data_IF_922726090105
#
_entry.id   IF_922726090105
#
_cell.length_a   1.000
_cell.length_b   1.000
_cell.length_c   1.000
_cell.angle_alpha   90.00
_cell.angle_beta   90.00
_cell.angle_gamma   90.00
#
_symmetry.space_group_name_H-M   'P 1'
#
loop_
_entity.id
_entity.type
_entity.pdbx_description
1 polymer ?
#
# COMPACT_ATOMS: atom_id res chain seq x y z
N UNK A 1 -5.56 7.07 29.97
CA UNK A 1 -5.59 5.89 28.85
C UNK A 1 -5.96 6.59 27.28
N UNK A 2 -4.57 6.73 26.85
CA UNK A 2 -4.19 6.95 25.64
C UNK A 2 -3.76 5.64 24.82
N UNK A 3 -4.53 5.03 23.80
CA UNK A 3 -4.34 3.77 23.05
C UNK A 3 -2.85 4.53 22.05
N UNK A 4 -1.90 3.45 22.15
CA UNK A 4 -1.09 4.44 20.58
C UNK A 4 -2.11 5.11 19.65
N UNK A 5 -1.78 6.18 19.77
CA UNK A 5 -2.67 6.92 18.69
C UNK A 5 -4.10 7.61 18.69
N UNK A 6 -4.45 8.85 18.50
CA UNK A 6 -5.09 9.61 18.31
C UNK A 6 -5.41 8.86 16.25
N UNK A 7 -6.11 8.81 15.72
CA UNK A 7 -5.71 8.64 14.11
C UNK A 7 -5.36 9.54 13.68
N UNK A 8 -4.56 9.09 13.09
CA UNK A 8 -2.80 10.21 12.08
C UNK A 8 -4.33 11.19 11.41
N UNK A 9 -5.13 10.78 10.43
CA UNK A 9 -6.34 11.70 10.14
C UNK A 9 -7.09 12.78 11.19
N UNK A 10 -7.05 12.89 12.40
CA UNK A 10 -7.35 14.04 13.24
C UNK A 10 -6.37 14.98 13.51
N UNK A 11 -4.87 14.43 12.98
CA UNK A 11 -3.85 15.21 12.52
C UNK A 11 -3.45 15.78 11.22
N UNK A 12 -4.63 15.50 10.46
CA UNK A 12 -4.28 16.48 9.11
C UNK A 12 -5.12 17.50 9.32
N UNK A 13 -4.20 18.00 8.10
CA UNK A 13 -4.96 19.73 7.93
C UNK A 13 -6.30 19.78 7.49
N UNK A 14 -7.00 20.86 8.10
CA UNK A 14 -8.21 21.14 7.40
C UNK A 14 -8.64 21.54 5.66
N UNK A 15 -7.48 21.98 5.18
CA UNK A 15 -7.55 22.64 4.10
C UNK A 15 -6.84 22.33 3.09
N UNK A 16 -6.77 21.56 1.42
CA UNK A 16 -5.51 21.57 1.09
C UNK A 16 -5.06 23.06 0.00
N UNK A 17 -4.22 23.05 -0.35
CA UNK A 17 -3.33 24.55 -1.31
C UNK A 17 -4.53 24.63 -2.65
N UNK A 18 -4.64 25.62 -2.92
CA UNK A 18 -6.21 25.83 -3.63
C UNK A 18 -7.37 26.05 -3.54
N UNK A 19 -7.97 25.04 -4.24
CA UNK A 19 -9.40 25.30 -4.45
C UNK A 19 -9.90 24.13 -3.93
N UNK A 20 -10.81 24.05 -2.41
CA UNK A 20 -11.10 23.16 -2.29
C UNK A 20 -12.57 22.29 -2.27
N UNK A 21 -13.14 23.16 -3.27
CA UNK A 21 -14.11 22.38 -4.05
C UNK A 21 -13.61 21.46 -5.69
N UNK A 22 -12.63 21.89 -5.86
CA UNK A 22 -12.12 21.32 -7.16
C UNK A 22 -11.44 19.94 -6.51
N UNK A 23 -10.70 20.46 -5.61
CA UNK A 23 -10.16 19.01 -4.38
C UNK A 23 -11.01 18.00 -3.99
N UNK A 24 -12.12 18.31 -3.99
CA UNK A 24 -13.17 17.65 -3.53
C UNK A 24 -14.19 16.96 -4.77
N UNK A 25 -14.17 17.46 -5.74
CA UNK A 25 -14.48 17.03 -6.77
C UNK A 25 -13.79 16.03 -7.12
N UNK A 26 -12.19 16.07 -7.19
CA UNK A 26 -10.73 15.18 -7.49
C UNK A 26 -11.31 13.34 -6.72
N UNK A 27 -11.49 13.83 -5.66
CA UNK A 27 -11.63 12.75 -4.34
C UNK A 27 -13.04 11.89 -4.86
N UNK A 28 -13.82 12.87 -5.19
CA UNK A 28 -15.17 12.06 -6.17
C UNK A 28 -15.31 11.24 -6.95
N UNK A 29 -14.16 11.69 -7.86
CA UNK A 29 -13.55 11.18 -9.37
C UNK A 29 -12.70 9.96 -9.26
N UNK A 30 -12.21 10.15 -7.88
CA UNK A 30 -11.06 8.77 -8.29
C UNK A 30 -12.22 7.48 -7.52
N UNK A 31 -12.95 7.55 -6.65
CA UNK A 31 -13.90 6.77 -6.54
C UNK A 31 -14.68 6.39 -7.61
N UNK A 32 -14.99 7.27 -8.45
CA UNK A 32 -15.82 6.87 -9.42
C UNK A 32 -15.04 5.41 -10.45
N UNK A 33 -13.90 6.27 -10.87
CA UNK A 33 -12.88 5.36 -11.72
C UNK A 33 -12.40 3.94 -10.96
N UNK A 34 -11.99 4.02 -9.69
CA UNK A 34 -12.12 2.77 -8.94
C UNK A 34 -12.58 1.87 -8.85
N UNK A 35 -14.21 2.32 -9.17
CA UNK A 35 -15.21 1.37 -8.87
C UNK A 35 -15.66 0.76 -10.92
N UNK A 36 -15.40 1.74 -12.02
CA UNK A 36 -15.41 1.42 -13.13
C UNK A 36 -14.79 0.20 -13.84
N UNK A 37 -13.30 0.39 -13.27
CA UNK A 37 -12.53 -0.40 -14.02
C UNK A 37 -12.75 -1.64 -12.97
N UNK A 38 -13.29 -2.00 -12.08
CA UNK A 38 -13.61 -3.04 -11.62
C UNK A 38 -14.52 -3.96 -12.35
N UNK A 39 -15.16 -3.15 -13.12
CA UNK A 39 -16.32 -3.94 -13.87
C UNK A 39 -16.23 -3.58 -15.61
N UNK A 40 -15.85 -4.61 -16.06
CA UNK A 40 -16.24 -4.94 -17.73
C UNK A 40 -17.67 -5.40 -17.92
N UNK A 41 -18.16 -5.30 -18.83
CA UNK A 41 -19.92 -5.60 -18.86
C UNK A 41 -19.78 -7.34 -19.18
N UNK A 42 -18.72 -7.87 -19.66
CA UNK A 42 -18.22 -9.06 -19.79
C UNK A 42 -18.14 -10.21 -19.09
N UNK A 43 -17.83 -9.59 -17.46
CA UNK A 43 -17.58 -10.48 -16.87
C UNK A 43 -16.33 -11.12 -16.70
N UNK A 44 -14.88 -10.51 -17.39
CA UNK A 44 -13.93 -10.83 -17.21
C UNK A 44 -13.49 -10.11 -15.92
N UNK A 45 -12.71 -11.19 -14.92
CA UNK A 45 -11.82 -10.24 -14.12
C UNK A 45 -10.89 -9.17 -14.72
N UNK A 46 -11.28 -7.88 -14.08
CA UNK A 46 -10.31 -6.61 -14.79
C UNK A 46 -8.93 -7.01 -13.85
N UNK A 47 -7.79 -6.34 -15.00
CA UNK A 47 -6.70 -6.11 -13.88
C UNK A 47 -6.18 -4.62 -13.37
N UNK A 48 -7.01 -4.29 -13.25
CA UNK A 48 -7.19 -3.17 -12.24
C UNK A 48 -8.70 -2.63 -11.60
N UNK A 49 -8.75 -2.31 -10.40
CA UNK A 49 -10.02 -2.03 -9.65
C UNK A 49 -9.68 -2.85 -8.41
N UNK A 50 -10.94 -1.89 -7.58
CA UNK A 50 -11.01 -2.38 -6.18
C UNK A 50 -11.34 -0.89 -5.00
N UNK A 51 -11.46 -1.40 -3.99
CA UNK A 51 -12.03 -0.24 -3.29
C UNK A 51 -11.44 1.29 -2.89
N UNK A 52 -10.41 1.75 -3.67
CA UNK A 52 -9.34 2.58 -4.12
C UNK A 52 -9.00 2.91 -5.05
N UNK A 53 -9.08 4.27 -5.64
CA UNK A 53 -8.58 4.79 -6.23
C UNK A 53 -7.90 6.21 -6.39
N UNK A 54 -6.39 6.51 -7.07
CA UNK A 54 -6.03 7.87 -6.80
C UNK A 54 -5.53 8.62 -8.37
N UNK A 55 -5.28 10.24 -8.03
CA UNK A 55 -5.10 10.96 -9.06
C UNK A 55 -3.08 11.49 -8.89
N UNK A 56 -2.82 12.31 -9.87
CA UNK A 56 -1.91 12.80 -9.44
C UNK A 56 -1.52 14.39 -10.25
N UNK A 57 -1.24 14.80 -9.22
CA UNK A 57 -1.58 17.04 -10.08
C UNK A 57 -0.47 17.54 -9.48
N UNK A 58 -0.28 18.42 -10.59
CA UNK A 58 0.50 19.39 -10.76
C UNK A 58 -0.44 20.95 -10.26
N UNK A 59 0.10 21.81 -9.02
CA UNK A 59 -0.53 22.82 -8.84
C UNK A 59 0.29 24.31 -9.24
N UNK A 60 -0.09 25.31 -9.45
CA UNK A 60 0.66 26.59 -9.67
C UNK A 60 -0.42 27.81 -8.70
N UNK A 61 0.21 27.69 -7.14
CA UNK A 61 -0.34 28.64 -6.18
C UNK A 61 -0.81 30.43 -6.77
N UNK A 62 0.78 30.41 -7.72
CA UNK A 62 1.03 31.78 -8.57
C UNK A 62 0.16 32.50 -9.44
N UNK A 63 -0.18 31.21 -10.43
CA UNK A 63 -1.39 31.42 -11.18
C UNK A 63 -2.93 30.72 -10.84
N UNK A 64 -2.68 30.00 -10.18
CA UNK A 64 -4.02 29.04 -9.77
C UNK A 64 -4.16 28.14 -11.10
N UNK A 65 -3.34 27.67 -11.52
CA UNK A 65 -2.96 26.70 -12.54
C UNK A 65 -3.18 25.05 -12.20
N UNK A 66 -4.29 24.29 -12.58
CA UNK A 66 -4.32 23.09 -12.51
C UNK A 66 -3.89 22.00 -13.98
N UNK A 67 -2.91 20.70 -13.22
CA UNK A 67 -2.52 19.93 -13.97
C UNK A 67 -2.87 18.79 -13.70
N UNK A 68 -3.03 17.37 -14.53
CA UNK A 68 -3.44 16.51 -14.16
C UNK A 68 -2.33 15.87 -14.74
N UNK A 69 -1.46 14.83 -13.78
CA UNK A 69 -0.50 14.29 -14.70
C UNK A 69 -0.94 13.00 -15.33
N UNK A 70 -0.72 12.61 -16.15
CA UNK A 70 -1.08 11.38 -17.09
C UNK A 70 -1.99 12.11 -18.31
N UNK A 71 -2.48 10.84 -19.62
CA UNK A 71 -3.37 11.67 -20.48
C UNK A 71 -5.08 10.32 -19.63
N UNK A 72 -5.47 11.13 -19.93
CA UNK A 72 -7.34 10.59 -19.64
C UNK A 72 -7.65 9.18 -19.63
N UNK A 73 -6.54 8.25 -20.49
CA UNK A 73 -6.39 6.77 -19.96
C UNK A 73 -5.74 6.45 -18.86
N UNK A 74 -4.83 7.21 -18.36
CA UNK A 74 -3.69 6.56 -17.33
C UNK A 74 -3.86 7.75 -16.32
N UNK A 75 -4.15 9.34 -15.92
CA UNK A 75 -4.12 10.04 -15.63
C UNK A 75 -5.09 9.35 -14.10
N UNK A 76 -5.77 8.08 -13.72
CA UNK A 76 -6.69 8.06 -12.70
C UNK A 76 -5.85 6.24 -12.39
N UNK A 77 -5.23 5.66 -11.53
CA UNK A 77 -5.22 4.79 -11.10
C UNK A 77 -6.02 4.07 -9.82
N UNK A 78 -6.25 3.12 -10.12
CA UNK A 78 -7.04 1.90 -8.78
C UNK A 78 -6.37 0.71 -8.91
N UNK A 79 -6.87 0.35 -7.82
CA UNK A 79 -5.62 -1.15 -7.08
C UNK A 79 -5.51 -2.05 -7.87
N UNK A 80 -4.32 -2.68 -8.21
CA UNK A 80 -3.96 -3.49 -8.61
C UNK A 80 -3.43 -5.10 -8.27
N UNK A 81 -3.27 -4.97 -6.82
CA UNK A 81 -2.87 -6.09 -6.43
C UNK A 81 -2.67 -7.53 -6.48
N UNK A 82 -4.13 -7.87 -6.59
CA UNK A 82 -4.72 -9.49 -7.65
C UNK A 82 -4.50 -9.33 -8.79
N UNK A 83 -4.18 -8.29 -9.86
CA UNK A 83 -3.78 -8.71 -11.37
C UNK A 83 -2.22 -8.57 -11.05
N UNK A 84 -1.58 -7.97 -10.56
CA UNK A 84 0.46 -7.21 -10.65
C UNK A 84 0.89 -8.91 -9.67
N UNK A 85 -0.35 -9.37 -8.75
CA UNK A 85 0.30 -10.14 -7.51
C UNK A 85 0.90 -9.47 -6.75
N UNK A 86 1.40 -8.02 -6.29
CA UNK A 86 2.10 -7.68 -5.69
C UNK A 86 1.36 -6.86 -3.99
N UNK A 87 1.30 -6.83 -2.81
CA UNK A 87 0.64 -6.52 -2.07
C UNK A 87 0.50 -4.69 -1.64
N UNK A 88 1.50 -4.28 -2.39
CA UNK A 88 1.26 -3.16 -2.46
C UNK A 88 1.24 -2.26 -3.64
N UNK A 89 0.70 -2.89 -4.91
CA UNK A 89 -0.17 -2.76 -5.96
C UNK A 89 -1.35 -1.51 -5.43
N UNK A 90 -1.85 -0.89 -4.47
CA UNK A 90 -2.57 -0.16 -4.09
C UNK A 90 -2.53 1.23 -5.26
N UNK A 91 -3.69 1.98 -5.39
CA UNK A 91 -3.92 3.37 -5.91
C UNK A 91 -2.43 4.32 -6.22
N UNK A 92 -2.89 4.31 -4.94
CA UNK A 92 -1.74 5.55 -4.61
C UNK A 92 -0.21 4.82 -5.04
N UNK A 93 0.74 3.92 -4.93
CA UNK A 93 1.51 3.51 -5.25
C UNK A 93 1.71 3.21 -6.99
N UNK A 94 0.23 2.77 -7.49
CA UNK A 94 0.34 2.86 -8.91
C UNK A 94 0.12 4.41 -9.87
N UNK A 95 -0.30 5.14 -9.06
CA UNK A 95 -0.15 6.70 -9.41
C UNK A 95 0.97 7.21 -9.30
N UNK A 96 2.15 6.59 -8.67
CA UNK A 96 3.46 6.81 -8.35
C UNK A 96 4.40 6.08 -9.06
N UNK A 97 3.57 5.63 -10.80
CA UNK A 97 4.40 4.46 -11.18
C UNK A 97 5.69 5.50 -11.63
N UNK A 98 6.98 4.65 -12.34
CA UNK A 98 7.79 5.07 -12.74
C UNK A 98 7.84 6.40 -14.41
N UNK A 99 6.89 5.79 -14.95
CA UNK A 99 6.45 7.30 -15.76
C UNK A 99 5.82 8.43 -15.32
N UNK A 100 4.73 8.11 -14.71
CA UNK A 100 4.27 9.40 -14.23
C UNK A 100 5.30 9.78 -13.34
N UNK A 101 6.22 9.39 -11.85
CA UNK A 101 7.17 10.42 -11.84
C UNK A 101 8.25 11.04 -12.31
N UNK A 102 8.83 10.22 -13.97
CA UNK A 102 9.69 10.74 -14.53
C UNK A 102 8.50 11.89 -15.55
N UNK A 103 7.26 11.92 -15.63
CA UNK A 103 6.22 13.18 -15.88
C UNK A 103 6.43 14.36 -14.86
N UNK A 104 6.71 13.91 -14.17
CA UNK A 104 6.38 15.19 -13.03
C UNK A 104 7.96 15.81 -12.72
N UNK A 105 8.59 14.80 -12.66
CA UNK A 105 10.04 15.34 -12.90
C UNK A 105 10.75 16.14 -13.81
N UNK A 106 10.31 15.83 -14.82
CA UNK A 106 10.25 16.49 -16.59
C UNK A 106 9.86 17.82 -16.67
N UNK A 107 8.33 17.84 -16.31
CA UNK A 107 7.74 18.92 -16.55
C UNK A 107 7.92 20.00 -14.91
N UNK A 108 8.71 19.50 -14.21
CA UNK A 108 9.30 20.58 -12.88
C UNK A 108 10.48 20.99 -13.09
N UNK A 109 11.45 20.44 -13.63
CA UNK A 109 12.08 20.80 -14.33
C UNK A 109 12.41 22.19 -15.57
N UNK A 110 11.82 21.80 -16.19
CA UNK A 110 11.50 22.88 -17.34
C UNK A 110 11.03 24.02 -16.84
N UNK A 111 9.90 24.02 -15.51
CA UNK A 111 9.23 25.44 -14.92
C UNK A 111 9.80 25.31 -13.54
N UNK A 112 11.37 25.63 -13.53
CA UNK A 112 11.90 24.85 -11.96
C UNK A 112 12.11 26.47 -11.65
N UNK A 113 11.32 26.50 -9.92
CA UNK A 113 11.47 28.35 -9.55
C UNK A 113 10.26 28.72 -10.02
N UNK A 114 8.61 28.16 -10.49
CA UNK A 114 7.97 28.66 -10.68
C UNK A 114 6.70 28.71 -9.60
N UNK A 115 7.17 28.16 -8.52
CA UNK A 115 6.59 27.25 -7.13
C UNK A 115 5.15 26.23 -7.50
N UNK A 116 5.52 25.59 -8.42
CA UNK A 116 4.48 24.25 -8.93
C UNK A 116 4.49 23.61 -7.75
N UNK A 117 3.31 22.65 -7.29
CA UNK A 117 3.14 21.82 -6.15
C UNK A 117 2.84 20.63 -6.59
N UNK A 118 2.82 19.37 -5.89
CA UNK A 118 3.05 18.13 -6.40
C UNK A 118 1.53 17.45 -5.31
N UNK A 119 -0.04 16.69 -5.85
CA UNK A 119 -0.63 17.04 -5.14
C UNK A 119 -1.05 15.43 -5.75
N UNK A 120 -1.34 14.66 -5.03
CA UNK A 120 -1.95 13.48 -4.90
C UNK A 120 -3.14 12.91 -3.91
N UNK A 121 -4.36 12.86 -4.71
CA UNK A 121 -5.40 12.66 -4.67
C UNK A 121 -5.90 11.28 -4.53
N UNK A 122 -6.49 10.79 -3.29
CA UNK A 122 -6.51 9.38 -2.93
C UNK A 122 -8.32 8.97 -2.32
N UNK A 123 -9.37 8.24 -2.66
CA UNK A 123 -10.01 8.05 -2.29
C UNK A 123 -9.96 7.12 -0.86
N UNK A 124 -8.72 6.55 -0.51
CA UNK A 124 -8.29 6.41 0.74
C UNK A 124 -6.97 7.39 1.79
N UNK A 125 -7.21 6.75 3.14
CA UNK A 125 -5.48 6.72 3.56
C UNK A 125 -4.73 6.07 3.13
N UNK A 126 -3.49 7.09 3.21
CA UNK A 126 -2.41 5.67 2.58
C UNK A 126 -1.86 5.01 3.31
N UNK A 127 -2.05 3.48 3.10
CA UNK A 127 -0.76 2.52 4.06
C UNK A 127 0.34 3.08 3.82
N UNK A 128 1.19 2.27 4.99
CA UNK A 128 3.02 2.59 5.17
C UNK A 128 3.45 2.05 4.09
N UNK A 129 3.20 1.35 3.04
CA UNK A 129 3.67 0.88 1.79
C UNK A 129 3.31 2.18 0.69
N UNK A 130 2.30 2.41 0.94
CA UNK A 130 1.88 3.57 -0.04
C UNK A 130 2.67 5.20 0.26
N UNK A 131 2.95 5.26 1.76
CA UNK A 131 3.19 6.83 2.54
C UNK A 131 4.67 6.48 2.36
N UNK A 132 5.14 5.58 2.65
CA UNK A 132 6.65 5.32 2.27
C UNK A 132 6.85 5.67 0.44
N UNK A 133 6.23 5.59 -0.29
CA UNK A 133 6.45 5.76 -1.49
C UNK A 133 6.11 7.17 -1.98
N UNK A 134 5.52 7.91 -1.11
CA UNK A 134 4.96 9.60 -1.10
C UNK A 134 6.59 10.07 -0.53
N UNK A 135 6.70 9.87 0.60
CA UNK A 135 8.17 10.20 1.38
C UNK A 135 9.01 10.05 -0.15
N UNK A 136 9.39 8.77 0.09
CA UNK A 136 10.48 8.86 -0.91
C UNK A 136 10.15 9.71 -2.43
N UNK A 137 9.37 9.78 -3.15
CA UNK A 137 9.19 10.73 -4.31
C UNK A 137 9.37 12.19 -3.61
N UNK A 138 9.03 12.68 -2.35
CA UNK A 138 8.86 14.61 -2.03
C UNK A 138 10.60 14.34 -1.61
N UNK A 139 11.15 12.78 -0.97
CA UNK A 139 12.51 13.49 -1.29
C UNK A 139 13.40 13.43 -2.09
N UNK A 140 13.40 12.94 -3.12
CA UNK A 140 13.95 12.69 -4.36
C UNK A 140 13.56 13.96 -5.06
N UNK A 141 12.39 14.98 -5.63
CA UNK A 141 11.82 16.09 -5.71
C UNK A 141 12.99 17.27 -4.81
N UNK A 142 12.72 16.70 -3.38
CA UNK A 142 13.58 18.03 -2.58
C UNK A 142 14.92 17.52 -2.79
N UNK A 143 15.67 16.56 -3.15
CA UNK A 143 17.39 16.52 -3.31
C UNK A 143 17.28 17.03 -4.64
N UNK A 144 16.30 17.29 -5.71
CA UNK A 144 17.01 17.56 -7.33
C UNK A 144 16.53 19.08 -7.07
N UNK A 145 15.98 19.50 -6.13
CA UNK A 145 15.58 21.04 -5.79
C UNK A 145 14.84 21.43 -6.76
N UNK A 146 13.50 20.78 -7.09
CA UNK A 146 12.20 20.89 -7.51
C UNK A 146 11.43 21.14 -7.09
N UNK A 147 11.11 20.92 -6.05
CA UNK A 147 10.07 21.20 -4.32
C UNK A 147 10.82 21.30 -3.47
N UNK A 148 10.03 22.65 -2.40
CA UNK A 148 10.61 22.88 -1.33
C UNK A 148 10.14 21.52 0.16
N UNK A 149 10.58 21.49 0.95
CA UNK A 149 9.50 20.83 2.14
C UNK A 149 8.06 21.55 1.96
N UNK A 150 7.00 20.20 2.37
CA UNK A 150 5.89 20.38 2.47
C UNK A 150 4.99 20.88 0.98
N UNK A 151 5.35 20.87 -0.01
CA UNK A 151 4.90 21.39 -1.74
C UNK A 151 4.28 19.68 -2.21
N UNK A 152 4.48 19.02 -1.77
CA UNK A 152 4.01 17.09 -1.34
C UNK A 152 2.85 17.48 -0.76
N UNK A 153 1.73 17.54 -1.19
CA UNK A 153 0.40 17.08 -0.44
C UNK A 153 -0.33 15.56 -1.36
N UNK A 154 -0.85 15.21 0.06
CA UNK A 154 -1.48 14.19 -0.24
C UNK A 154 -3.37 14.49 0.42
N UNK A 155 -3.76 14.30 -0.81
CA UNK A 155 -5.55 14.80 -0.15
C UNK A 155 -6.13 13.44 -0.38
N UNK A 156 -6.86 13.04 0.93
CA UNK A 156 -7.84 11.87 0.88
C UNK A 156 -8.95 12.08 1.46
N UNK A 157 -10.09 10.98 1.16
CA UNK A 157 -11.07 11.20 1.44
C UNK A 157 -12.04 9.94 2.38
N UNK A 158 -11.38 8.86 2.68
CA UNK A 158 -11.93 8.01 3.66
C UNK A 158 -10.62 7.41 4.38
N UNK A 159 -11.24 7.04 5.70
CA UNK A 159 -9.90 7.00 6.69
C UNK A 159 -10.09 5.31 7.23
N UNK A 160 -9.07 4.66 7.74
CA UNK A 160 -8.61 3.06 8.07
C UNK A 160 -9.92 2.91 8.28
N UNK A 161 -10.78 3.46 9.62
CA UNK A 161 -11.85 2.68 9.98
C UNK A 161 -13.14 2.66 8.78
N UNK A 162 -13.41 3.57 8.24
CA UNK A 162 -13.96 3.70 6.80
C UNK A 162 -13.63 3.03 5.95
N UNK A 163 -12.62 2.56 5.78
CA UNK A 163 -12.35 1.31 4.27
C UNK A 163 -12.39 -0.43 5.16
N UNK A 164 -11.97 -0.68 6.57
CA UNK A 164 -12.35 -1.62 7.59
C UNK A 164 -14.45 -1.62 7.65
N UNK A 165 -14.91 -0.25 7.62
CA UNK A 165 -16.44 -0.94 7.96
C UNK A 165 -17.12 -0.86 6.39
N UNK A 166 -16.29 -0.23 5.58
CA UNK A 166 -17.25 0.03 4.16
C UNK A 166 -16.91 -0.87 3.12
N UNK A 167 -15.52 -1.34 3.34
CA UNK A 167 -14.94 -1.85 2.39
C UNK A 167 -14.40 -3.29 2.74
N UNK A 168 -14.19 -3.50 4.27
CA UNK A 168 -13.80 -4.66 4.88
C UNK A 168 -12.35 -4.50 4.49
N UNK A 169 -11.63 -3.47 4.23
CA UNK A 169 -10.69 -3.71 3.96
C UNK A 169 -9.33 -2.88 5.30
N UNK A 170 -8.58 -3.23 6.33
CA UNK A 170 -8.35 -2.77 7.48
C UNK A 170 -6.63 -2.50 7.08
N UNK A 171 -6.11 -1.27 6.68
CA UNK A 171 -4.60 -1.25 7.01
C UNK A 171 -4.04 -0.31 8.09
N UNK A 172 -5.00 -0.41 9.50
CA UNK A 172 -4.79 0.20 10.44
C UNK A 172 -3.66 -0.34 11.12
N UNK A 173 -3.65 -1.65 11.02
CA UNK A 173 -2.56 -2.82 12.08
C UNK A 173 -1.23 -2.23 11.29
N UNK A 174 -1.27 -2.26 10.49
CA UNK A 174 0.29 -1.66 9.44
C UNK A 174 0.67 -0.43 10.31
N UNK A 175 0.02 0.62 9.99
CA UNK A 175 0.16 1.56 10.02
C UNK A 175 0.35 1.71 12.10
N UNK A 176 -0.22 1.30 12.44
CA UNK A 176 0.55 1.19 14.16
C UNK A 176 1.75 0.93 14.62
N UNK A 177 2.10 -0.42 13.16
CA UNK A 177 3.68 -1.06 13.80
C UNK A 177 4.53 0.17 13.47
N UNK A 178 4.28 1.56 12.61
CA UNK A 178 5.00 2.37 12.03
C UNK A 178 5.02 3.31 13.23
N UNK A 179 4.02 3.68 14.44
CA UNK A 179 3.78 4.53 14.83
C UNK A 179 4.79 4.04 16.10
N UNK A 180 4.45 2.78 16.56
CA UNK A 180 4.84 2.01 17.87
C UNK A 180 6.45 1.97 17.45
N UNK A 181 7.21 1.94 16.55
CA UNK A 181 8.47 1.81 15.68
C UNK A 181 9.33 3.45 16.46
N UNK A 182 8.47 4.53 16.29
CA UNK A 182 8.68 6.35 15.91
C UNK A 182 8.41 6.26 17.60
N UNK A 183 7.00 5.85 18.63
CA UNK A 183 7.00 5.99 19.93
C UNK A 183 7.14 5.50 20.85
N UNK A 184 7.82 4.49 20.24
CA UNK A 184 8.66 3.59 21.25
C UNK A 184 9.95 3.98 21.34
N UNK A 185 10.44 4.88 20.14
CA UNK A 185 12.22 5.44 20.50
C UNK A 185 12.93 3.82 19.53
N UNK A 186 12.34 3.05 19.11
CA UNK A 186 12.90 1.78 18.53
C UNK A 186 14.52 2.14 17.80
N UNK A 187 14.53 3.41 16.64
CA UNK A 187 15.53 3.79 15.82
C UNK A 187 16.25 4.83 16.44
N UNK A 188 15.85 5.16 17.78
CA UNK A 188 16.71 6.28 18.39
C UNK A 188 18.04 6.02 18.62
N UNK A 189 18.84 7.30 19.30
CA UNK A 189 19.87 6.70 19.86
C UNK A 189 20.93 5.86 19.46
N UNK A 190 20.80 5.50 17.87
CA UNK A 190 21.59 3.88 17.51
C UNK A 190 20.90 2.89 17.58
N UNK A 191 19.60 2.64 18.00
CA UNK A 191 18.25 1.52 17.66
C UNK A 191 18.52 1.01 16.35
N UNK A 192 18.32 -0.07 16.53
CA UNK A 192 17.54 -1.16 15.01
C UNK A 192 16.48 -1.64 15.37
N UNK A 193 16.21 -1.86 13.88
CA UNK A 193 14.47 -2.80 14.01
C UNK A 193 14.56 -3.73 14.53
N UNK A 194 15.58 -4.62 14.80
CA UNK A 194 16.21 -5.95 16.29
C UNK A 194 15.35 -5.69 17.41
N UNK A 195 15.36 -4.27 17.17
CA UNK A 195 14.88 -4.07 19.08
C UNK A 195 13.54 -3.80 18.90
N UNK A 196 13.00 -4.40 17.60
CA UNK A 196 11.17 -3.80 17.95
C UNK A 196 10.83 -4.97 18.64
N UNK A 197 11.00 -5.86 18.68
CA UNK A 197 10.22 -7.14 19.32
C UNK A 197 10.15 -7.14 20.99
N UNK A 198 11.58 -6.37 21.25
CA UNK A 198 12.15 -6.39 22.65
C UNK A 198 11.36 -5.00 23.38
N UNK A 199 11.14 -3.78 22.41
CA UNK A 199 10.46 -3.39 22.70
C UNK A 199 9.31 -3.13 22.90
N UNK A 200 8.50 -4.08 21.86
CA UNK A 200 6.87 -4.53 22.10
C UNK A 200 6.81 -5.06 23.48
N UNK A 201 7.49 -6.29 23.48
CA UNK A 201 7.42 -7.00 24.72
C UNK A 201 7.58 -6.22 26.17
N UNK A 202 8.32 -5.38 26.25
CA UNK A 202 8.25 -4.07 27.46
C UNK A 202 7.28 -3.50 27.96
N UNK A 203 6.68 -3.16 26.40
CA UNK A 203 5.63 -1.83 26.91
C UNK A 203 3.75 -2.57 26.73
N UNK A 204 3.54 -2.84 27.87
CA UNK A 204 2.70 -3.78 28.03
C UNK A 204 1.05 -3.47 27.60
N UNK A 205 0.89 -2.17 26.59
CA UNK A 205 0.14 -1.24 26.19
C UNK A 205 0.04 -2.03 24.71
N UNK A 206 1.48 -1.40 23.89
CA UNK A 206 1.63 -1.96 22.97
C UNK A 206 1.29 -3.77 22.61
N UNK A 207 1.91 -4.99 23.29
CA UNK A 207 1.89 -5.93 23.40
C UNK A 207 0.11 -6.32 23.55
N UNK A 208 -0.82 -5.58 24.17
CA UNK A 208 -1.84 -5.72 24.46
C UNK A 208 -2.38 -5.65 22.58
N UNK A 209 -1.86 -4.29 21.67
CA UNK A 209 -2.51 -3.99 20.97
C UNK A 209 -2.02 -5.46 19.63
N UNK A 210 -0.83 -5.92 20.21
CA UNK A 210 -0.18 -7.08 19.13
C UNK A 210 -1.33 -8.26 19.59
N UNK A 211 -1.67 -8.27 20.46
CA UNK A 211 -2.58 -10.02 20.86
C UNK A 211 -4.08 -8.98 20.48
N UNK A 212 -3.97 -8.38 19.86
CA UNK A 212 -5.59 -8.01 19.90
C UNK A 212 -5.48 -7.98 18.11
N UNK A 213 -4.89 -7.55 17.64
CA UNK A 213 -4.22 -7.64 16.45
C UNK A 213 -4.44 -6.39 15.46
N UNK A 214 -4.80 -5.31 16.75
CA UNK A 214 -4.70 -4.15 16.41
C UNK A 214 -3.37 -3.29 15.91
N UNK A 215 -2.10 -3.88 15.96
CA UNK A 215 -0.93 -3.89 15.16
C UNK A 215 -0.07 -5.36 15.31
N UNK A 216 0.65 -5.24 13.84
CA UNK A 216 0.76 -6.68 13.20
C UNK A 216 2.59 -6.01 13.15
N UNK A 217 3.63 -6.77 13.40
CA UNK A 217 4.96 -7.06 13.16
C UNK A 217 5.42 -8.01 12.76
N UNK A 218 6.73 -7.80 12.16
CA UNK A 218 7.79 -8.88 11.68
C UNK A 218 8.93 -8.40 12.69
N UNK A 219 9.56 -9.84 13.18
CA UNK A 219 10.25 -10.05 13.90
C UNK A 219 11.74 -10.03 12.96
N UNK A 220 12.52 -9.10 13.47
CA UNK A 220 13.76 -8.90 12.63
C UNK A 220 14.61 -9.65 14.01
N UNK A 221 15.97 -10.12 12.69
CA UNK A 221 16.07 -11.22 14.23
C UNK A 221 17.70 -11.34 12.90
N UNK A 222 19.11 -11.33 13.77
CA UNK A 222 20.41 -11.95 13.71
C UNK A 222 20.05 -13.06 13.19
N UNK A 223 20.67 -13.89 12.15
CA UNK A 223 20.77 -15.10 12.07
C UNK A 223 22.08 -15.30 12.15
N UNK A 224 22.25 -16.40 12.59
CA UNK A 224 24.04 -17.17 12.51
C UNK A 224 24.22 -17.84 11.23
N UNK A 225 25.09 -18.11 10.89
CA UNK A 225 25.29 -18.74 9.68
C UNK A 225 25.49 -20.40 9.74
N UNK A 226 25.27 -20.71 11.37
CA UNK A 226 24.78 -22.28 11.73
C UNK A 226 23.53 -22.66 11.59
N UNK A 227 22.77 -21.43 11.66
CA UNK A 227 21.00 -21.39 11.81
C UNK A 227 20.70 -20.86 10.45
N UNK A 228 21.27 -20.54 9.60
CA UNK A 228 21.15 -20.24 8.05
C UNK A 228 21.08 -21.52 6.92
N UNK A 229 20.06 -21.99 6.33
CA UNK A 229 20.60 -22.60 5.31
C UNK A 229 21.24 -22.48 4.59
N UNK A 230 22.06 -23.80 4.02
CA UNK A 230 23.20 -23.88 3.07
C UNK A 230 23.28 -23.16 1.72
N UNK A 231 21.69 -23.18 1.20
CA UNK A 231 21.51 -23.06 0.06
C UNK A 231 21.27 -21.18 -0.10
N UNK A 232 20.88 -20.77 1.16
CA UNK A 232 20.90 -19.35 1.22
C UNK A 232 22.41 -18.59 1.40
N UNK A 233 23.04 -19.28 2.46
CA UNK A 233 24.75 -18.91 2.73
C UNK A 233 25.58 -18.47 1.35
N UNK A 234 25.36 -19.80 0.34
CA UNK A 234 26.02 -20.05 -0.89
C UNK A 234 25.66 -19.30 -1.82
N UNK A 235 24.54 -18.75 -1.93
CA UNK A 235 24.00 -17.08 -2.84
C UNK A 235 24.52 -15.91 -1.94
N UNK A 236 24.36 -15.50 -0.66
CA UNK A 236 24.94 -14.34 -0.02
C UNK A 236 26.09 -14.55 -0.68
N UNK A 237 26.95 -15.35 -0.18
CA UNK A 237 28.67 -15.82 -0.47
C UNK A 237 28.60 -15.13 -2.21
N UNK A 238 27.80 -15.46 -3.40
CA UNK A 238 27.67 -15.32 -4.58
C UNK A 238 27.40 -13.83 -4.50
N UNK A 239 26.54 -12.75 -4.05
CA UNK A 239 26.37 -11.65 -3.98
C UNK A 239 27.57 -10.48 -3.54
N UNK A 240 28.46 -11.10 -2.67
CA UNK A 240 29.31 -10.40 -2.18
C UNK A 240 29.00 -8.98 -1.46
N UNK A 241 29.57 -8.40 -1.91
CA UNK A 241 29.23 -6.72 -1.14
C UNK A 241 28.06 -5.68 -1.84
N UNK A 242 27.77 -6.87 -2.55
CA UNK A 242 25.99 -6.37 -2.92
C UNK A 242 24.80 -6.36 -2.12
N UNK A 243 23.86 -5.40 -1.62
CA UNK A 243 22.69 -5.79 -0.97
C UNK A 243 21.28 -6.85 -1.69
N UNK A 244 21.93 -7.63 -0.66
CA UNK A 244 20.95 -9.05 -1.36
C UNK A 244 19.81 -10.16 -0.23
N UNK A 245 18.87 -10.49 -1.14
CA UNK A 245 17.58 -10.79 -0.33
C UNK A 245 17.39 -12.33 -0.76
N UNK A 246 16.74 -13.23 -0.03
CA UNK A 246 16.51 -14.33 -0.70
C UNK A 246 15.43 -14.80 0.35
N UNK A 247 14.13 -15.18 -0.45
CA UNK A 247 12.78 -15.56 0.46
C UNK A 247 12.87 -16.86 0.27
N UNK A 248 12.22 -17.57 1.38
CA UNK A 248 12.65 -18.82 1.82
C UNK A 248 11.13 -19.26 2.33
N UNK A 249 10.92 -20.33 1.57
CA UNK A 249 9.24 -20.88 1.99
C UNK A 249 9.11 -21.49 3.13
N UNK A 250 7.91 -22.25 4.26
CA UNK A 250 7.72 -23.01 5.22
C UNK A 250 8.23 -24.21 5.18
N UNK A 251 8.32 -25.03 3.92
CA UNK A 251 9.44 -26.22 3.27
C UNK A 251 10.81 -26.27 3.37
N UNK A 252 11.11 -24.88 3.68
CA UNK A 252 12.91 -24.49 3.21
C UNK A 252 13.09 -24.45 1.80
N UNK A 253 12.31 -24.58 0.73
CA UNK A 253 12.49 -24.10 -0.47
C UNK A 253 12.85 -22.85 -0.88
N UNK A 254 13.80 -22.02 -1.89
CA UNK A 254 13.90 -21.34 -2.19
C UNK A 254 12.61 -20.35 -2.84
N UNK A 255 12.07 -19.25 -2.60
CA UNK A 255 10.92 -18.91 -3.44
C UNK A 255 11.70 -18.10 -4.90
N UNK A 256 12.65 -16.96 -4.22
CA UNK A 256 13.26 -15.84 -4.56
C UNK A 256 14.42 -15.72 -4.46
N UNK A 257 14.87 -14.66 -4.99
CA UNK A 257 16.20 -14.31 -4.62
C UNK A 257 16.81 -12.72 -5.47
N UNK A 258 16.89 -11.79 -4.84
CA UNK A 258 17.66 -10.37 -5.54
C UNK A 258 18.76 -9.58 -5.40
N UNK A 259 19.17 -9.06 -5.81
CA UNK A 259 20.16 -7.84 -5.83
C UNK A 259 19.74 -6.27 -5.83
N UNK A 260 20.52 -5.68 -5.31
CA UNK A 260 19.59 -4.55 -5.55
C UNK A 260 19.90 -3.98 -6.90
N UNK A 261 18.83 -3.66 -8.15
CA UNK A 261 19.55 -3.30 -9.43
C UNK A 261 19.27 -1.49 -9.93
N UNK A 262 18.98 -0.71 -8.63
CA UNK A 262 18.85 0.44 -9.12
C UNK A 262 20.09 1.23 -9.48
N UNK A 263 19.70 1.92 -10.88
CA UNK A 263 20.89 2.55 -11.15
C UNK A 263 20.66 4.21 -10.67
N UNK A 264 21.01 4.27 -10.15
CA UNK A 264 20.86 5.59 -9.88
C UNK A 264 21.75 6.75 -10.19
N UNK A 265 22.72 6.41 -11.03
CA UNK A 265 23.82 6.99 -11.75
C UNK A 265 22.71 7.64 -13.66
N UNK A 266 22.60 6.38 -14.11
CA UNK A 266 21.69 6.62 -14.90
C UNK A 266 20.45 6.86 -15.50
N UNK A 267 19.48 6.08 -14.68
CA UNK A 267 18.43 6.02 -14.69
C UNK A 267 17.75 7.38 -14.04
N UNK A 268 18.34 7.70 -13.61
CA UNK A 268 18.44 9.99 -12.40
C UNK A 268 16.77 9.50 -11.54
N UNK A 269 16.26 8.17 -11.67
CA UNK A 269 14.65 7.69 -10.73
C UNK A 269 15.11 6.88 -9.61
N UNK A 270 15.10 7.18 -8.31
CA UNK A 270 14.80 6.16 -6.98
C UNK A 270 13.81 5.09 -7.64
N UNK A 271 14.09 4.19 -8.23
CA UNK A 271 13.14 3.11 -8.15
C UNK A 271 12.70 1.85 -6.87
N UNK A 272 12.28 2.55 -6.01
CA UNK A 272 12.85 1.65 -4.79
C UNK A 272 12.05 0.30 -4.87
N UNK A 273 11.07 -0.13 -5.98
CA UNK A 273 10.95 -1.10 -6.17
C UNK A 273 11.81 -2.19 -6.75
N UNK A 274 13.48 -1.62 -7.12
CA UNK A 274 14.12 -2.64 -7.75
C UNK A 274 15.14 -2.80 -6.21
N UNK A 275 15.18 -2.40 -5.35
CA UNK A 275 15.75 -2.88 -3.98
C UNK A 275 15.74 -4.07 -3.72
N UNK A 276 16.98 -4.68 -3.68
CA UNK A 276 16.63 -6.46 -3.13
C UNK A 276 16.07 -7.02 -2.30
N UNK A 277 15.26 -6.57 -1.36
CA UNK A 277 14.57 -6.73 -0.44
C UNK A 277 12.76 -7.23 -1.26
N UNK A 278 12.97 -5.71 -1.74
CA UNK A 278 11.00 -5.35 -2.68
C UNK A 278 11.12 -6.64 -3.79
N UNK A 279 12.29 -6.35 -4.21
CA UNK A 279 12.45 -7.01 -5.55
C UNK A 279 12.30 -8.92 -5.51
N UNK A 280 12.85 -9.26 -4.31
CA UNK A 280 12.84 -10.62 -3.88
C UNK A 280 11.62 -10.75 -3.49
N UNK A 281 10.61 -10.04 -2.66
CA UNK A 281 9.62 -10.42 -2.08
C UNK A 281 8.24 -10.26 -3.67
N UNK A 282 8.74 -9.41 -4.53
CA UNK A 282 7.56 -9.30 -5.98
C UNK A 282 7.90 -10.55 -6.62
N UNK A 283 9.37 -11.41 -6.55
CA UNK A 283 9.99 -12.44 -7.59
C UNK A 283 9.00 -13.48 -6.58
N UNK A 284 8.85 -14.05 -5.43
CA UNK A 284 8.14 -14.85 -4.49
C UNK A 284 6.61 -14.94 -4.91
N UNK A 285 6.11 -13.55 -4.89
CA UNK A 285 4.88 -13.55 -5.37
C UNK A 285 4.27 -14.28 -6.79
N UNK A 286 5.46 -13.51 -7.46
CA UNK A 286 5.08 -13.68 -8.70
C UNK A 286 5.15 -14.88 -9.15
N UNK A 287 5.42 -15.85 -8.51
CA UNK A 287 6.24 -17.56 -8.42
C UNK A 287 4.88 -18.18 -7.79
N UNK A 288 4.45 -17.72 -7.19
CA UNK A 288 2.84 -18.41 -6.43
C UNK A 288 1.92 -18.07 -7.49
N UNK A 289 1.94 -16.82 -8.10
CA UNK A 289 1.17 -16.32 -9.10
C UNK A 289 1.55 -17.54 -10.64
N UNK A 290 2.26 -17.83 -10.80
CA UNK A 290 2.57 -18.67 -11.84
C UNK A 290 2.28 -20.16 -11.47
N UNK A 291 2.38 -20.05 -10.32
CA UNK A 291 2.13 -21.62 -9.83
C UNK A 291 0.52 -21.85 -9.95
N UNK A 292 -0.77 -20.92 -9.64
CA UNK A 292 -2.10 -20.74 -10.03
C UNK A 292 -2.55 -20.00 -8.61
N UNK A 293 -1.75 -19.53 -7.61
CA UNK A 293 -2.48 -19.35 -6.13
C UNK A 293 -2.87 -17.89 -6.42
N UNK A 294 -4.62 -17.77 -6.16
CA UNK A 294 -5.02 -16.01 -6.42
C UNK A 294 -4.41 -14.94 -5.31
N UNK A 295 -3.98 -15.80 -3.75
CA UNK A 295 -3.36 -14.16 -3.15
C UNK A 295 -2.31 -14.84 -3.06
N UNK A 296 -1.55 -14.44 -4.52
CA UNK A 296 0.07 -14.61 -5.25
C UNK A 296 0.79 -13.77 -3.52
N UNK A 297 0.26 -12.63 -3.21
CA UNK A 297 1.13 -11.52 -2.63
C UNK A 297 0.84 -11.95 -0.68
N UNK A 298 0.05 -13.42 -0.82
CA UNK A 298 0.25 -13.82 1.06
C UNK A 298 1.66 -15.12 0.58
N UNK A 299 2.48 -14.73 1.65
CA UNK A 299 4.02 -15.27 1.73
C UNK A 299 3.95 -15.62 3.45
N UNK A 300 2.79 -16.46 3.61
CA UNK A 300 2.78 -16.25 5.25
C UNK A 300 3.36 -17.86 5.49
N UNK A 301 3.82 -17.83 6.61
CA UNK A 301 5.06 -18.86 6.40
C UNK A 301 7.04 -18.46 6.32
N UNK A 302 6.74 -17.90 5.00
CA UNK A 302 7.71 -17.72 4.50
C UNK A 302 8.84 -17.06 5.51
N UNK A 303 10.07 -17.32 5.45
CA UNK A 303 11.25 -16.27 6.11
C UNK A 303 11.77 -15.40 5.16
N UNK A 304 12.37 -14.21 5.38
CA UNK A 304 13.36 -13.14 4.48
C UNK A 304 14.90 -13.59 4.95
N UNK A 305 15.47 -13.62 4.46
CA UNK A 305 17.26 -13.74 4.45
C UNK A 305 17.53 -13.11 3.67
N UNK A 306 18.58 -12.04 4.49
CA UNK A 306 19.81 -10.95 3.86
C UNK A 306 20.99 -10.41 4.45
N UNK A 307 21.56 -9.52 3.85
CA UNK A 307 23.06 -9.31 4.46
C UNK A 307 22.35 -7.43 4.70
N UNK A 308 21.56 -7.39 4.48
CA UNK A 308 21.02 -5.59 4.74
C UNK A 308 20.74 -5.80 6.20
N UNK A 309 21.36 -4.99 6.83
CA UNK A 309 20.91 -4.74 8.79
C UNK A 309 20.11 -3.33 8.95
N UNK A 310 20.43 -2.40 8.14
CA UNK A 310 19.76 -1.44 7.87
C UNK A 310 18.34 -1.14 6.77
N UNK A 311 17.51 -1.83 7.51
CA UNK A 311 16.45 -2.02 6.32
C UNK A 311 15.66 -0.83 6.21
N UNK A 312 14.93 -0.58 5.11
CA UNK A 312 14.42 0.40 4.60
C UNK A 312 12.64 0.83 5.17
N UNK A 313 12.08 2.07 5.18
CA UNK A 313 10.86 1.69 5.66
C UNK A 313 9.86 1.28 4.71
N UNK A 314 9.93 0.98 3.32
CA UNK A 314 9.66 0.29 2.27
C UNK A 314 9.41 -1.19 2.58
N UNK A 315 10.62 -1.24 2.54
CA UNK A 315 11.13 -2.61 2.70
C UNK A 315 10.22 -3.43 3.44
N UNK A 316 10.18 -2.92 4.93
CA UNK A 316 9.54 -3.15 5.94
C UNK A 316 8.23 -3.37 5.82
N UNK A 317 7.58 -2.21 4.93
CA UNK A 317 6.07 -2.23 5.04
C UNK A 317 5.21 -3.26 4.06
N UNK A 318 6.59 -3.52 2.72
CA UNK A 318 6.13 -4.71 2.03
C UNK A 318 6.59 -6.14 3.03
N UNK A 319 7.01 -5.87 3.62
CA UNK A 319 7.37 -7.65 4.66
C UNK A 319 6.46 -7.61 5.58
N UNK A 320 5.68 -6.93 5.66
CA UNK A 320 3.83 -7.21 6.86
C UNK A 320 2.95 -7.68 5.79
N UNK A 321 2.93 -6.78 5.04
CA UNK A 321 2.10 -6.59 3.84
C UNK A 321 1.77 -8.20 3.16
N UNK A 322 3.05 -8.62 2.97
CA UNK A 322 3.38 -9.82 2.33
C UNK A 322 2.98 -11.31 3.39
N UNK A 323 2.81 -10.73 4.87
CA UNK A 323 2.35 -11.61 5.81
C UNK A 323 4.00 -12.60 6.20
N UNK A 324 5.13 -11.92 5.62
CA UNK A 324 6.04 -12.93 5.97
C UNK A 324 6.15 -13.39 8.04
N UNK A 325 7.13 -14.72 7.93
CA UNK A 325 6.65 -15.11 9.14
C UNK A 325 8.11 -14.05 10.24
N UNK A 326 9.25 -14.14 9.46
CA UNK A 326 10.53 -13.03 9.90
C UNK A 326 11.32 -12.22 9.07
N UNK A 327 11.78 -11.96 9.57
CA UNK A 327 13.46 -11.20 8.23
C UNK A 327 14.58 -11.76 9.20
N UNK A 328 15.57 -12.41 8.46
CA UNK A 328 16.37 -12.85 9.21
C UNK A 328 18.02 -12.10 8.75
N UNK A 329 18.85 -11.60 9.38
CA UNK A 329 20.16 -10.74 8.86
C UNK A 329 21.34 -12.00 9.58
N UNK A 330 21.27 -11.95 8.11
CA UNK A 330 23.00 -12.82 8.37
C UNK A 330 24.21 -12.25 8.84
N UNK A 331 24.47 -12.50 9.87
CA UNK A 331 25.47 -11.07 10.46
C UNK A 331 26.70 -11.09 9.99
N UNK A 332 27.19 -12.77 9.35
CA UNK A 332 28.59 -12.38 9.18
C UNK A 332 28.73 -12.04 7.29
N UNK A 333 27.56 -11.71 6.90
CA UNK A 333 27.81 -11.05 5.52
C UNK A 333 27.20 -9.64 5.06
N UNK A 334 27.10 -9.08 6.12
CA UNK A 334 26.64 -7.72 6.43
C UNK A 334 27.63 -6.54 6.50
N UNK A 335 27.72 -5.76 5.96
CA UNK A 335 28.78 -4.40 6.19
C UNK A 335 27.93 -2.97 5.59
N UNK A 336 28.56 -1.81 6.37
CA UNK A 336 28.37 -0.45 6.12
C UNK A 336 28.14 -0.22 4.92
N UNK A 337 29.18 -0.68 3.99
CA UNK A 337 28.77 -0.59 2.40
C UNK A 337 27.36 -1.37 2.10
N UNK A 338 27.13 -2.44 2.44
CA UNK A 338 26.12 -2.97 1.98
C UNK A 338 24.51 -1.88 2.19
N UNK A 339 24.63 -1.58 3.42
CA UNK A 339 23.85 -0.81 4.17
C UNK A 339 23.67 0.75 3.57
N UNK A 340 24.77 0.92 2.62
CA UNK A 340 24.55 2.33 2.30
C UNK A 340 24.53 2.23 1.16
N UNK A 341 25.31 0.92 0.54
CA UNK A 341 24.01 0.61 -1.32
C UNK A 341 22.52 0.47 -0.89
N UNK A 342 21.84 -0.01 -0.12
CA UNK A 342 20.52 -0.64 0.53
C UNK A 342 19.80 0.80 0.94
N UNK A 343 20.38 1.92 1.05
CA UNK A 343 19.65 3.40 1.49
C UNK A 343 18.18 3.41 0.27
N UNK A 344 16.79 3.40 0.60
CA UNK A 344 16.34 3.65 0.01
C UNK A 344 15.94 4.81 -0.42
N UNK A 345 16.44 5.99 -0.05
CA UNK A 345 16.38 7.18 -0.93
C UNK A 345 17.76 7.71 -0.18
N UNK A 346 18.58 8.67 -1.74
CA UNK A 346 19.98 8.48 -2.03
C UNK A 346 20.72 9.18 -0.87
N UNK A 347 21.55 8.55 0.12
CA UNK A 347 22.40 9.85 1.09
C UNK A 347 21.59 10.18 2.25
N UNK A 348 20.41 9.48 2.16
CA UNK A 348 19.46 9.00 3.61
C UNK A 348 19.55 8.21 4.59
N UNK A 349 20.03 7.18 5.62
CA UNK A 349 19.98 6.04 6.49
C UNK A 349 18.34 5.82 6.43
N UNK A 350 18.58 4.69 6.21
CA UNK A 350 17.12 4.10 6.35
C UNK A 350 16.42 4.22 7.50
N UNK A 351 16.89 4.21 8.95
CA UNK A 351 16.44 4.69 9.81
C UNK A 351 16.21 6.13 10.28
N UNK A 352 16.54 7.09 9.30
CA UNK A 352 16.18 8.73 9.57
C UNK A 352 15.23 8.94 8.34
N UNK A 353 15.06 7.99 7.74
CA UNK A 353 13.81 7.83 6.90
C UNK A 353 12.39 7.20 7.26
N UNK A 354 12.83 6.15 8.31
CA UNK A 354 11.73 5.53 8.83
C UNK A 354 11.08 6.66 10.00
N UNK A 355 11.65 7.79 10.59
CA UNK A 355 11.15 8.69 11.23
C UNK A 355 10.21 9.69 10.10
N UNK A 356 10.32 9.97 8.72
CA UNK A 356 10.42 10.55 7.88
C UNK A 356 8.70 9.81 7.92
N UNK A 357 8.60 8.33 7.72
CA UNK A 357 7.32 7.93 7.41
C UNK A 357 6.72 7.69 8.27
N UNK A 358 7.50 7.25 9.27
CA UNK A 358 6.14 7.10 10.79
C UNK A 358 5.45 8.10 11.27
N UNK A 359 6.17 9.77 11.05
CA UNK A 359 5.78 11.21 11.27
C UNK A 359 3.89 11.04 11.20
N UNK A 360 3.85 11.57 12.71
CA UNK A 360 1.88 12.10 12.13
C UNK A 360 2.26 13.44 10.84
N UNK A 361 0.90 13.38 10.59
CA UNK A 361 0.71 14.36 9.36
C UNK A 361 0.63 15.85 9.25
N UNK A 362 0.64 16.72 10.79
CA UNK A 362 0.82 17.41 10.45
C UNK A 362 2.71 18.12 11.52
N UNK A 363 3.33 16.74 12.04
CA UNK A 363 4.37 16.88 12.46
C UNK A 363 5.50 17.56 11.40
N UNK A 364 6.53 18.23 12.02
CA UNK A 364 7.65 19.29 11.09
C UNK A 364 8.35 17.93 10.95
N UNK A 365 8.85 16.88 11.11
CA UNK A 365 9.22 15.89 10.36
C UNK A 365 8.97 15.11 9.20
N UNK A 366 7.31 15.08 8.86
CA UNK A 366 6.71 14.81 7.56
C UNK A 366 7.50 15.38 6.09
N UNK A 367 8.08 15.34 5.59
CA UNK A 367 8.66 15.93 4.41
C UNK A 367 6.87 16.39 3.20
N UNK A 368 5.88 15.63 3.29
CA UNK A 368 4.88 16.27 2.95
C UNK A 368 3.68 16.10 3.77
N UNK A 369 2.51 17.30 2.91
CA UNK A 369 0.77 17.60 3.80
C UNK A 369 0.24 16.82 3.64
N UNK A 370 -0.60 16.29 5.03
CA UNK A 370 -1.99 15.86 4.18
C UNK A 370 -3.09 16.25 4.81
N UNK A 371 -4.40 16.17 3.80
CA UNK A 371 -5.39 17.10 3.96
C UNK A 371 -6.22 15.81 4.30
N UNK A 372 -7.35 15.59 5.28
CA UNK A 372 -8.28 14.96 5.11
C UNK A 372 -9.49 15.57 4.58
N UNK A 373 -10.35 15.59 3.55
CA UNK A 373 -11.33 16.12 2.87
C UNK A 373 -12.60 15.02 2.29
N UNK A 374 -12.68 14.08 3.38
CA UNK A 374 -13.85 13.11 3.58
C UNK A 374 -14.58 13.80 4.82
N UNK A 375 -15.78 12.84 4.94
CA UNK A 375 -16.34 13.03 6.30
C UNK A 375 -16.72 11.86 7.11
N UNK A 376 -16.04 11.40 8.26
CA UNK A 376 -16.05 9.98 9.18
C UNK A 376 -17.35 9.48 9.30
N UNK A 377 -18.21 9.92 9.18
CA UNK A 377 -19.74 9.31 9.54
C UNK A 377 -19.83 9.25 7.57
N UNK A 378 -20.01 9.36 6.14
CA UNK A 378 -19.57 8.86 5.43
C UNK A 378 -18.90 8.19 4.70
N UNK A 379 -19.90 6.97 3.78
CA UNK A 379 -19.20 5.80 3.25
C UNK A 379 -18.81 6.61 1.62
N UNK A 380 -17.57 6.19 1.26
CA UNK A 380 -17.35 6.35 -0.23
C UNK A 380 -17.87 5.35 -1.32
N UNK A 381 -18.27 6.08 -2.13
CA UNK A 381 -19.28 5.57 -3.08
C UNK A 381 -18.05 4.03 -4.32
N UNK A 382 -17.23 3.98 -3.77
CA UNK A 382 -16.20 2.98 -3.98
C UNK A 382 -15.98 1.62 -3.17
N UNK A 383 -16.54 2.15 -1.95
CA UNK A 383 -16.53 1.50 -0.83
C UNK A 383 -17.45 0.65 -1.36
N UNK A 384 -18.52 1.11 -0.90
CA UNK A 384 -19.84 0.52 -0.98
C UNK A 384 -20.12 -0.52 -2.20
N UNK A 385 -19.61 0.33 -3.20
CA UNK A 385 -19.65 -0.93 -4.36
C UNK A 385 -19.21 -1.69 -4.42
N UNK A 386 -17.77 -1.70 -3.96
CA UNK A 386 -16.79 -2.68 -3.62
C UNK A 386 -17.37 -4.16 -2.67
N UNK A 387 -17.99 -3.15 -1.67
CA UNK A 387 -18.28 -4.25 -0.51
C UNK A 387 -19.73 -4.72 -1.53
N UNK A 388 -20.52 -4.65 -1.77
CA UNK A 388 -21.70 -4.96 -2.83
C UNK A 388 -21.52 -6.10 -3.49
N UNK A 389 -20.76 -5.63 -4.12
CA UNK A 389 -19.56 -6.73 -5.59
C UNK A 389 -18.99 -8.38 -4.41
N UNK A 390 -18.12 -7.86 -3.36
CA UNK A 390 -18.15 -8.92 -2.62
C UNK A 390 -18.88 -9.89 -2.25
N UNK A 391 -20.43 -9.24 -1.25
CA UNK A 391 -21.35 -9.88 -1.31
C UNK A 391 -21.66 -10.65 -2.42
N UNK A 392 -22.24 -10.15 -3.63
CA UNK A 392 -22.58 -11.01 -5.17
C UNK A 392 -21.37 -11.89 -5.41
N UNK A 393 -20.64 -11.99 -5.28
CA UNK A 393 -18.94 -12.95 -5.28
C UNK A 393 -19.50 -13.83 -4.70
N UNK A 394 -19.68 -13.79 -3.22
CA UNK A 394 -20.08 -14.75 -2.01
C UNK A 394 -20.78 -15.63 -2.65
N UNK A 395 -22.16 -14.61 -2.83
CA UNK A 395 -23.35 -15.55 -3.41
C UNK A 395 -23.06 -16.51 -4.23
N UNK A 396 -22.74 -16.25 -5.11
CA UNK A 396 -22.57 -16.60 -6.59
C UNK A 396 -21.75 -17.99 -6.28
N UNK A 397 -20.36 -17.93 -5.15
CA UNK A 397 -19.83 -18.98 -5.09
C UNK A 397 -20.18 -19.78 -4.19
N UNK A 398 -21.25 -19.69 -3.29
CA UNK A 398 -22.36 -20.78 -2.54
C UNK A 398 -22.94 -21.46 -3.46
N UNK A 399 -23.64 -20.69 -4.36
CA UNK A 399 -24.32 -21.20 -5.07
C UNK A 399 -23.39 -22.76 -6.31
N UNK A 400 -22.61 -21.79 -6.68
CA UNK A 400 -21.51 -23.05 -7.33
C UNK A 400 -21.29 -24.29 -6.63
N UNK A 401 -20.85 -23.77 -5.36
CA UNK A 401 -20.15 -25.01 -4.73
C UNK A 401 -21.66 -26.03 -4.00
N UNK A 402 -22.82 -25.48 -3.93
CA UNK A 402 -24.18 -26.23 -3.73
C UNK A 402 -24.40 -26.84 -4.57
N UNK A 403 -23.84 -26.67 -6.21
CA UNK A 403 -24.37 -26.97 -7.58
C UNK A 403 -23.37 -28.54 -7.50
N UNK A 404 -21.97 -28.13 -7.31
CA UNK A 404 -21.04 -29.26 -7.47
C UNK A 404 -21.60 -30.14 -6.27
N UNK A 405 -21.94 -29.99 -5.41
CA UNK A 405 -22.26 -30.73 -4.36
C UNK A 405 -23.40 -31.82 -4.35
N UNK A 406 -24.36 -31.00 -5.05
CA UNK A 406 -25.35 -32.16 -5.83
C UNK A 406 -24.71 -32.91 -6.79
N UNK A 407 -23.99 -32.14 -7.87
CA UNK A 407 -23.33 -33.24 -8.72
C UNK A 407 -22.32 -34.44 -8.09
N UNK A 408 -21.82 -34.42 -7.09
CA UNK A 408 -21.07 -35.25 -6.38
C UNK A 408 -22.17 -35.73 -5.79
N UNK A 409 -23.58 -35.42 -5.28
CA UNK A 409 -24.12 -36.55 -4.87
C UNK A 409 -25.05 -37.45 -5.77
N UNK A 410 -24.74 -37.31 -7.39
CA UNK A 410 -25.64 -37.83 -8.44
C UNK A 410 -27.02 -37.20 -8.62
N UNK A 411 -27.08 -35.97 -7.97
CA UNK A 411 -28.45 -35.36 -8.35
C UNK A 411 -28.52 -34.37 -9.40
N UNK A 412 -27.22 -34.85 -10.75
CA UNK A 412 -27.79 -33.88 -11.77
C UNK A 412 -28.49 -33.92 -12.95
N UNK A 413 -30.07 -34.24 -12.33
CA UNK A 413 -30.88 -33.95 -12.96
C UNK A 413 -31.87 -32.83 -12.83
N UNK A 414 -31.56 -32.14 -11.33
CA UNK A 414 -32.61 -31.11 -10.90
C UNK A 414 -32.24 -30.29 -11.45
N UNK A 415 -33.12 -29.83 -12.80
CA UNK A 415 -33.08 -28.41 -13.26
C UNK A 415 -33.75 -27.01 -12.33
N UNK A 416 -33.21 -26.36 -12.42
CA UNK A 416 -33.48 -24.94 -11.90
C UNK A 416 -34.73 -24.62 -12.76
N UNK A 417 -35.76 -24.07 -12.73
CA UNK A 417 -36.81 -23.79 -13.81
C UNK A 417 -36.85 -21.95 -13.73
N UNK A 418 -36.01 -21.78 -12.78
CA UNK A 418 -36.05 -19.89 -12.27
C UNK A 418 -35.15 -19.26 -11.75
N UNK A 419 -34.48 -18.42 -12.56
CA UNK A 419 -33.60 -17.14 -12.23
C UNK A 419 -33.15 -17.08 -11.29
N UNK A 420 -31.68 -17.80 -11.19
CA UNK A 420 -30.63 -17.54 -10.40
C UNK A 420 -30.15 -16.24 -10.24
N UNK A 421 -30.55 -15.28 -10.98
CA UNK A 421 -30.01 -13.96 -11.37
C UNK A 421 -30.83 -12.79 -10.31
N UNK A 422 -31.86 -13.52 -10.07
CA UNK A 422 -32.93 -12.98 -8.83
C UNK A 422 -32.10 -12.12 -7.66
N UNK A 423 -31.59 -12.99 -6.81
CA UNK A 423 -31.26 -12.08 -5.54
C UNK A 423 -30.03 -11.15 -6.01
N UNK A 424 -29.33 -11.34 -7.03
CA UNK A 424 -28.00 -10.86 -7.44
C UNK A 424 -28.67 -9.94 -7.97
N UNK A 425 -29.41 -9.51 -8.95
CA UNK A 425 -30.05 -8.56 -9.34
C UNK A 425 -30.86 -7.60 -8.79
N UNK A 426 -31.76 -8.04 -7.66
CA UNK A 426 -31.98 -7.38 -6.19
C UNK A 426 -31.22 -6.84 -6.29
N UNK A 427 -30.16 -7.20 -5.11
CA UNK A 427 -28.84 -6.57 -4.53
C UNK A 427 -28.77 -5.66 -5.71
N UNK A 428 -27.98 -5.76 -6.53
CA UNK A 428 -27.58 -4.81 -7.64
C UNK A 428 -28.88 -3.33 -7.74
N UNK A 429 -29.76 -3.47 -8.00
CA UNK A 429 -31.13 -3.01 -8.56
C UNK A 429 -30.94 -2.25 -7.12
N UNK A 430 -31.15 -2.83 -5.95
CA UNK A 430 -31.20 -2.09 -4.86
C UNK A 430 -29.94 -1.29 -3.95
N UNK A 431 -28.87 -1.70 -4.81
CA UNK A 431 -27.63 -0.33 -4.46
C UNK A 431 -28.04 0.51 -5.70
N UNK A 432 -27.59 -0.15 -7.02
CA UNK A 432 -27.77 0.90 -7.65
C UNK A 432 -29.02 1.89 -8.12
N UNK A 433 -30.13 1.37 -7.60
CA UNK A 433 -31.49 2.51 -7.19
C UNK A 433 -30.82 3.64 -6.34
N UNK A 434 -30.49 2.97 -5.17
CA UNK A 434 -29.64 3.41 -4.15
C UNK A 434 -29.19 4.83 -4.46
N UNK A 435 -28.01 4.65 -5.27
CA UNK A 435 -26.89 5.22 -5.83
C UNK A 435 -27.14 6.33 -6.55
N UNK A 436 -28.19 6.28 -7.24
CA UNK A 436 -28.71 7.56 -8.08
C UNK A 436 -28.73 8.68 -7.41
N UNK A 437 -26.89 8.66 -7.57
CA UNK A 437 -26.66 10.40 -7.08
C UNK A 437 -26.57 11.49 -8.05
N UNK A 438 -27.59 11.96 -7.44
CA UNK A 438 -28.76 13.66 -8.27
C UNK A 438 -27.39 14.71 -8.12
N UNK A 439 -26.19 14.22 -7.14
CA UNK A 439 -25.02 15.33 -6.51
C UNK A 439 -25.73 15.74 -5.09
N UNK A 440 -26.78 15.07 -4.68
CA UNK A 440 -26.94 15.33 -3.18
C UNK A 440 -27.10 14.36 -2.11
N UNK A 441 -26.40 14.15 -1.40
CA UNK A 441 -26.13 13.44 -0.14
C UNK A 441 -27.39 11.81 -0.20
N UNK A 442 -26.00 10.90 -0.60
CA UNK A 442 -27.15 9.32 0.16
C UNK A 442 -27.60 9.01 1.07
N UNK A 443 -28.59 9.22 1.72
CA UNK A 443 -29.31 9.21 2.99
C UNK A 443 -29.37 7.98 3.58
N UNK A 444 -28.69 7.52 4.98
CA UNK A 444 -28.48 5.57 5.27
C UNK A 444 -29.96 5.23 5.38
N UNK A 445 -31.18 5.58 5.47
CA UNK A 445 -32.45 5.18 6.06
C UNK A 445 -33.55 4.73 5.68
N UNK A 446 -33.57 4.60 4.14
CA UNK A 446 -34.61 3.69 4.07
C UNK A 446 -34.87 2.38 4.01
N UNK A 447 -35.19 1.88 4.77
CA UNK A 447 -35.91 0.48 5.04
C UNK A 447 -36.55 0.00 4.01
N UNK A 448 -36.60 -1.51 2.85
CA UNK A 448 -37.65 -1.68 2.55
C UNK A 448 -39.41 -1.32 2.70
N UNK A 449 -39.73 -1.17 2.17
CA UNK A 449 -41.59 -1.24 2.10
C UNK A 449 -41.71 -3.02 1.92
#
# INVERSE_FOLDING_TARGET
MSRLSTPRYQTAKAQPPGNPILWKAAVNDSDVFAYSTANDQNGTFFPKGGPFGAQLWLYNPNTDQYLMVGTPETANDSNAVVFIGRASAHAEAENLSPEKRAEVIGFLEDHKGEGWKVIQVSSGESCPSCRSKQVLFAEELMGLGLIEKGDFHVVFKATYDQTRRDATFNDAPFDQTFRAIDELGVLEDGGELFDLEAAIKANPETLEQCNQGELVFNAVNFASSLDTPDSVLSLLKQAGDQPFAVVVAKDGSIMSYATDTRDLANDGQNLTEKTAIVSALYGAAAKLREGGTFESWNLEGATLYTNIRDIGPKAYAESLWYNLSSIQVVAESTSDLIDSLAEEAPGIPNRDLFGKVAADYDSAASPIQVTFMGDPDEASAAHLLWKARLQRDGILNDQVDRLRALEKAGLSKIFFTSGAALPANKVIATFESNVHYDGKQAEPDRKPA
#
